data_IF_459329987232
#
_entry.id   IF_459329987232
#
_cell.length_a   1.000
_cell.length_b   1.000
_cell.length_c   1.000
_cell.angle_alpha   90.00
_cell.angle_beta   90.00
_cell.angle_gamma   90.00
#
_symmetry.space_group_name_H-M   'P 1'
#
loop_
_entity.id
_entity.type
_entity.pdbx_description
1 polymer ?
#
# COMPACT_ATOMS: atom_id res chain seq x y z
N UNK A 1 -11.45 -13.08 10.12
CA UNK A 1 -10.53 -12.46 9.26
C UNK A 1 -9.81 -11.09 8.97
N UNK A 2 -11.17 -9.91 9.07
CA UNK A 2 -10.87 -8.94 8.63
C UNK A 2 -10.41 -8.01 9.82
N UNK A 3 -10.44 -8.79 10.67
CA UNK A 3 -9.73 -8.21 12.11
C UNK A 3 -8.43 -8.20 12.24
N UNK A 4 -7.80 -9.17 12.03
CA UNK A 4 -6.42 -9.46 11.87
C UNK A 4 -5.81 -9.20 10.29
N UNK A 5 -6.26 -9.03 9.43
CA UNK A 5 -5.72 -8.37 8.18
C UNK A 5 -5.34 -6.72 8.45
N UNK A 6 -6.70 -5.99 9.86
CA UNK A 6 -6.36 -4.77 9.55
C UNK A 6 -4.92 -4.07 10.52
N UNK A 7 -4.45 -4.61 10.78
CA UNK A 7 -2.99 -4.14 11.37
C UNK A 7 -1.52 -3.95 11.06
N UNK A 8 -1.48 -5.31 9.96
CA UNK A 8 -0.24 -5.60 9.36
C UNK A 8 -0.22 -5.49 8.13
N UNK A 9 -1.34 -5.55 7.08
CA UNK A 9 -1.54 -5.18 5.75
C UNK A 9 -1.14 -3.80 5.69
N UNK A 10 0.21 -3.14 5.77
CA UNK A 10 -0.03 -1.66 5.64
C UNK A 10 -0.99 -1.20 4.42
N UNK A 11 -1.98 -0.44 3.94
CA UNK A 11 -2.83 -0.59 2.90
C UNK A 11 -2.84 -1.64 1.91
N UNK A 12 -4.17 -2.13 1.37
CA UNK A 12 -4.08 -2.23 -0.03
C UNK A 12 -4.58 -0.90 -0.97
N UNK A 13 -3.20 -0.31 -1.68
CA UNK A 13 -3.52 0.92 -2.59
C UNK A 13 -4.55 1.11 -3.04
N UNK A 14 -5.07 2.14 -3.68
CA UNK A 14 -5.78 1.73 -4.22
C UNK A 14 -5.60 2.22 -5.78
N UNK A 15 -4.76 2.59 -5.84
CA UNK A 15 -3.70 3.06 -6.83
C UNK A 15 -4.53 4.40 -7.88
N UNK A 16 -4.55 4.72 -8.80
CA UNK A 16 -4.97 5.72 -9.82
C UNK A 16 -5.05 5.36 -11.01
N UNK A 17 -6.42 5.47 -11.28
CA UNK A 17 -7.11 5.33 -13.13
C UNK A 17 -6.09 5.58 -13.79
N UNK A 18 -5.58 5.21 -14.99
CA UNK A 18 -4.84 5.73 -15.87
C UNK A 18 -5.49 6.31 -17.02
N UNK A 19 -5.13 7.56 -17.16
CA UNK A 19 -5.98 8.91 -17.91
C UNK A 19 -7.38 9.04 -17.09
N UNK A 20 -7.38 8.86 -16.17
CA UNK A 20 -8.66 9.70 -15.55
C UNK A 20 -8.08 11.18 -15.30
N UNK A 21 -8.63 12.45 -14.81
CA UNK A 21 -8.66 13.43 -14.04
C UNK A 21 -7.46 13.44 -13.10
N UNK A 22 -7.83 12.47 -12.21
CA UNK A 22 -6.43 13.27 -11.58
C UNK A 22 -4.90 12.38 -11.37
N UNK A 23 -5.09 11.64 -12.35
CA UNK A 23 -3.76 10.77 -13.25
C UNK A 23 -2.97 11.98 -13.90
N UNK A 24 -3.85 13.03 -14.33
CA UNK A 24 -3.66 13.58 -15.39
C UNK A 24 -2.94 14.94 -14.36
N UNK A 25 -4.10 15.25 -13.47
CA UNK A 25 -3.42 16.47 -13.02
C UNK A 25 -1.65 16.26 -11.82
N UNK A 26 -1.82 14.65 -11.41
CA UNK A 26 -0.71 14.63 -10.82
C UNK A 26 0.52 14.18 -12.32
N UNK A 27 0.04 13.77 -13.33
CA UNK A 27 1.53 14.02 -14.19
C UNK A 27 1.98 15.48 -14.52
N UNK A 28 0.80 16.66 -14.29
CA UNK A 28 1.34 18.14 -14.65
C UNK A 28 2.15 18.63 -13.34
N UNK A 29 1.66 18.08 -12.08
CA UNK A 29 2.35 18.39 -11.03
C UNK A 29 3.61 18.15 -11.05
N UNK A 30 3.84 16.53 -11.16
CA UNK A 30 5.70 15.87 -11.32
C UNK A 30 5.98 16.88 -12.45
N UNK A 31 5.68 17.11 -13.95
CA UNK A 31 6.16 17.97 -14.96
C UNK A 31 6.78 18.97 -14.43
N UNK A 32 6.06 19.88 -13.48
CA UNK A 32 6.32 21.16 -13.00
C UNK A 32 7.27 21.21 -12.02
N UNK A 33 7.46 20.12 -11.65
CA UNK A 33 8.90 20.13 -10.76
C UNK A 33 9.91 19.61 -11.29
N UNK A 34 10.07 19.13 -12.58
CA UNK A 34 10.87 18.42 -13.93
C UNK A 34 11.26 17.02 -13.67
N UNK A 35 10.49 16.69 -12.47
CA UNK A 35 9.76 14.69 -12.51
C UNK A 35 9.08 14.31 -13.72
N UNK A 36 9.69 13.71 -14.50
CA UNK A 36 8.89 12.73 -15.69
C UNK A 36 9.39 11.03 -15.13
N UNK A 37 8.04 10.26 -15.69
CA UNK A 37 8.59 9.00 -15.68
C UNK A 37 8.77 8.49 -17.24
N UNK A 38 9.14 7.41 -17.19
CA UNK A 38 10.02 6.57 -18.33
C UNK A 38 8.69 6.47 -19.44
N UNK A 39 7.45 5.83 -18.96
CA UNK A 39 6.76 5.04 -19.86
C UNK A 39 5.47 6.54 -19.95
N UNK A 40 5.34 7.01 -18.28
CA UNK A 40 3.90 7.78 -18.47
C UNK A 40 4.08 9.28 -19.52
N UNK A 41 3.18 9.51 -20.47
CA UNK A 41 3.08 11.00 -20.74
C UNK A 41 1.57 11.40 -20.74
N UNK A 42 1.47 13.30 -20.82
CA UNK A 42 0.34 13.82 -20.69
C UNK A 42 -0.34 13.17 -21.72
N UNK A 43 -1.64 13.07 -22.23
CA UNK A 43 -2.30 12.81 -23.08
C UNK A 43 -2.48 13.82 -24.28
N UNK A 44 -2.82 15.17 -23.71
CA UNK A 44 -3.20 16.44 -23.95
C UNK A 44 -1.58 16.91 -23.39
N UNK A 45 -0.59 17.76 -24.40
CA UNK A 45 0.43 18.38 -24.48
C UNK A 45 -0.32 20.01 -24.61
N UNK A 46 -0.88 19.99 -23.34
CA UNK A 46 -0.77 21.92 -23.65
C UNK A 46 0.60 22.28 -23.65
N UNK A 47 0.78 22.65 -25.18
CA UNK A 47 2.17 23.59 -25.34
C UNK A 47 2.48 25.11 -24.24
N UNK A 48 2.75 24.19 -23.02
CA UNK A 48 3.35 25.45 -21.76
C UNK A 48 4.22 25.70 -22.25
N UNK A 49 4.95 26.14 -23.25
CA UNK A 49 6.32 27.35 -23.76
C UNK A 49 6.51 28.04 -22.90
N UNK A 50 6.80 27.36 -21.42
CA UNK A 50 7.37 27.77 -20.14
C UNK A 50 8.90 27.05 -19.45
N UNK A 51 9.53 27.30 -20.71
CA UNK A 51 11.21 27.26 -19.79
C UNK A 51 11.08 27.86 -18.43
N UNK A 52 10.59 27.31 -17.50
CA UNK A 52 11.27 27.91 -16.47
C UNK A 52 12.64 26.89 -15.74
N UNK A 53 13.54 28.09 -16.38
CA UNK A 53 14.97 27.30 -16.34
C UNK A 53 15.69 26.59 -15.31
N UNK A 54 15.40 26.40 -14.07
CA UNK A 54 16.13 26.06 -12.76
C UNK A 54 15.95 24.69 -12.38
N UNK A 55 14.71 23.82 -12.30
CA UNK A 55 14.81 22.18 -12.36
C UNK A 55 15.39 21.58 -13.14
N UNK A 56 16.64 20.83 -12.61
CA UNK A 56 16.75 19.53 -13.11
C UNK A 56 15.90 18.53 -13.80
N UNK A 57 15.44 18.23 -15.52
CA UNK A 57 14.96 17.56 -15.34
C UNK A 57 15.33 16.29 -15.24
N UNK A 58 14.61 15.19 -14.43
CA UNK A 58 14.93 14.02 -14.06
C UNK A 58 13.97 12.78 -14.56
N UNK A 59 14.19 11.96 -15.23
CA UNK A 59 13.45 10.94 -15.93
C UNK A 59 13.90 9.69 -15.07
N UNK A 60 12.60 9.20 -14.18
CA UNK A 60 12.89 7.68 -13.93
C UNK A 60 11.81 7.10 -13.46
N UNK A 61 11.32 5.85 -13.01
CA UNK A 61 10.25 4.75 -12.93
C UNK A 61 9.81 5.98 -11.69
N UNK A 62 8.05 6.40 -11.84
CA UNK A 62 7.81 7.05 -10.85
C UNK A 62 6.30 6.06 -10.70
N UNK A 63 6.07 5.35 -11.76
CA UNK A 63 4.70 4.48 -11.99
C UNK A 63 5.38 2.81 -11.87
N UNK A 64 4.23 2.35 -11.58
CA UNK A 64 4.53 0.75 -11.84
C UNK A 64 2.70 0.37 -12.13
N UNK A 65 2.71 -0.55 -12.43
CA UNK A 65 1.03 -1.49 -12.34
C UNK A 65 0.57 -2.03 -11.59
N UNK A 66 -1.00 -2.07 -11.25
CA UNK A 66 -1.17 -1.96 -9.83
C UNK A 66 -1.19 -3.40 -10.05
N UNK A 67 -0.89 -4.81 -9.33
CA UNK A 67 -0.99 -5.79 -9.12
C UNK A 67 -2.29 -6.78 -9.49
N UNK A 68 -3.87 -6.22 -8.66
CA UNK A 68 -4.67 -6.77 -8.49
C UNK A 68 -5.23 -5.94 -9.47
N UNK A 69 -5.51 -4.85 -9.93
CA UNK A 69 -6.50 -3.49 -10.65
C UNK A 69 -5.80 -3.10 -12.10
N UNK A 70 -5.99 -3.92 -13.36
CA UNK A 70 -5.62 -3.62 -14.32
C UNK A 70 -6.21 -2.28 -14.90
N UNK A 71 -5.52 -1.35 -15.07
CA UNK A 71 -5.40 -0.01 -15.57
C UNK A 71 -4.95 1.00 -14.78
N UNK A 72 -4.72 0.53 -13.55
CA UNK A 72 -4.42 1.09 -12.50
C UNK A 72 -3.56 1.52 -12.29
N UNK A 73 -2.42 2.66 -11.77
CA UNK A 73 -0.90 2.46 -11.29
C UNK A 73 -0.62 2.95 -9.92
N UNK A 74 0.42 2.37 -9.45
CA UNK A 74 1.00 3.04 -8.10
C UNK A 74 2.18 3.06 -7.94
N UNK A 75 2.48 4.32 -7.04
CA UNK A 75 3.41 4.96 -7.20
C UNK A 75 4.90 3.37 -6.72
N UNK A 76 5.65 3.76 -7.66
CA UNK A 76 7.20 2.90 -7.43
C UNK A 76 7.91 3.05 -5.66
N UNK A 77 8.23 3.83 -4.76
CA UNK A 77 7.84 4.25 -3.75
C UNK A 77 6.87 4.28 -2.65
N UNK A 78 6.88 3.20 -2.09
CA UNK A 78 5.46 3.71 -0.71
C UNK A 78 5.29 4.74 0.05
N UNK A 79 4.66 5.57 0.94
CA UNK A 79 4.59 6.40 1.19
C UNK A 79 5.89 6.36 3.02
N UNK A 80 6.23 5.09 3.25
CA UNK A 80 6.95 5.03 4.40
C UNK A 80 8.37 4.82 4.02
N UNK A 81 8.63 5.44 2.97
CA UNK A 81 10.09 5.60 2.31
C UNK A 81 9.91 7.10 2.66
N UNK A 82 9.07 7.71 2.48
CA UNK A 82 9.18 9.01 2.59
C UNK A 82 9.25 9.66 4.48
N UNK A 83 10.50 9.90 4.74
CA UNK A 83 10.51 10.30 6.12
C UNK A 83 10.83 11.97 6.04
N UNK A 84 10.10 12.91 6.97
CA UNK A 84 10.46 14.14 7.98
C UNK A 84 12.29 14.42 7.31
N UNK A 85 12.31 15.22 6.89
CA UNK A 85 14.15 15.49 6.11
C UNK A 85 14.60 14.65 5.35
N UNK A 86 14.15 13.44 5.56
CA UNK A 86 14.20 12.64 3.79
C UNK A 86 14.80 12.86 2.56
N UNK A 87 16.25 12.50 2.35
CA UNK A 87 16.48 13.16 0.54
C UNK A 87 16.34 11.82 0.19
N UNK A 88 15.80 11.51 -1.48
CA UNK A 88 15.59 10.49 -2.24
C UNK A 88 17.03 10.71 -3.13
N UNK A 89 18.11 9.88 -3.56
CA UNK A 89 18.94 10.18 -3.93
C UNK A 89 18.62 9.17 -5.64
N UNK A 90 18.18 9.99 -6.43
CA UNK A 90 18.27 9.17 -8.04
C UNK A 90 19.69 9.25 -8.70
N UNK A 91 19.86 8.03 -9.38
CA UNK A 91 20.99 7.65 -10.13
C UNK A 91 20.96 8.20 -11.91
N UNK A 92 21.37 9.02 -11.79
CA UNK A 92 21.56 9.35 -13.37
C UNK A 92 22.68 8.89 -14.11
N UNK A 93 22.80 8.87 -15.37
CA UNK A 93 23.80 8.44 -16.12
C UNK A 93 23.88 9.39 -17.02
N UNK A 94 24.79 10.12 -17.02
CA UNK A 94 25.07 11.15 -18.34
C UNK A 94 26.63 10.86 -18.56
N UNK A 95 26.27 10.79 -20.10
CA UNK A 95 27.72 10.30 -20.73
C UNK A 95 28.23 9.44 -20.39
N UNK A 96 27.77 7.99 -19.67
CA UNK A 96 28.40 6.90 -19.36
C UNK A 96 29.49 7.07 -18.16
N UNK A 97 28.51 8.23 -17.07
CA UNK A 97 29.52 8.64 -15.66
C UNK A 97 27.62 8.45 -14.95
N UNK A 98 27.70 7.57 -13.84
CA UNK A 98 26.58 7.94 -12.77
C UNK A 98 26.85 8.85 -11.74
N UNK A 99 25.74 9.73 -11.94
CA UNK A 99 25.99 10.50 -10.99
C UNK A 99 24.59 10.58 -9.80
N UNK A 100 24.94 10.49 -8.15
CA UNK A 100 23.41 10.34 -7.47
C UNK A 100 23.37 12.07 -7.15
N UNK A 101 22.50 12.01 -7.23
CA UNK A 101 21.66 13.57 -7.39
C UNK A 101 20.62 13.39 -6.32
N UNK A 102 20.35 14.27 -5.73
CA UNK A 102 19.48 14.05 -4.16
C UNK A 102 18.22 14.91 -5.03
N UNK A 103 16.80 14.38 -4.83
CA UNK A 103 15.61 14.96 -5.29
C UNK A 103 15.90 16.75 -4.51
N UNK A 104 15.77 17.90 -5.53
CA UNK A 104 15.29 18.89 -4.53
C UNK A 104 13.65 18.98 -3.49
N UNK A 105 13.37 19.78 -2.73
CA UNK A 105 12.53 19.84 -2.02
C UNK A 105 11.01 19.63 -2.63
N UNK A 106 11.05 20.50 -3.53
CA UNK A 106 9.77 20.58 -4.50
C UNK A 106 9.29 19.08 -5.25
N UNK A 107 10.63 18.26 -5.84
CA UNK A 107 10.49 17.50 -6.42
C UNK A 107 10.04 16.13 -5.12
N UNK A 108 10.78 16.32 -4.06
CA UNK A 108 10.45 15.63 -3.13
C UNK A 108 8.75 15.59 -2.44
N UNK A 109 8.53 16.52 -2.12
CA UNK A 109 7.44 16.67 -1.91
C UNK A 109 5.63 16.17 -3.08
N UNK A 110 6.81 16.69 -4.30
CA UNK A 110 5.54 16.34 -5.55
C UNK A 110 5.27 14.77 -5.27
N UNK A 111 6.77 13.89 -5.31
CA UNK A 111 6.68 12.24 -5.20
C UNK A 111 5.97 11.74 -4.27
N UNK A 112 6.41 12.57 -2.99
CA UNK A 112 5.41 12.18 -1.65
C UNK A 112 4.17 12.09 -1.70
N UNK A 113 3.22 13.38 -2.48
CA UNK A 113 1.98 13.35 -2.59
C UNK A 113 1.91 11.93 -3.76
N UNK A 114 2.42 11.79 -5.12
CA UNK A 114 2.00 11.19 -5.47
C UNK A 114 1.58 9.38 -4.76
N UNK A 115 2.65 9.54 -3.97
CA UNK A 115 3.00 8.24 -3.28
C UNK A 115 1.44 7.70 -2.48
N UNK A 116 1.06 8.92 -1.50
CA UNK A 116 0.27 9.55 -0.30
C UNK A 116 -1.23 8.98 -1.42
N UNK A 117 -1.35 9.38 -2.49
CA UNK A 117 -2.80 9.40 -3.26
C UNK A 117 -2.53 7.78 -3.95
N UNK A 118 -2.19 7.17 -4.50
CA UNK A 118 -1.79 6.33 -4.64
C UNK A 118 -1.42 4.73 -3.60
N UNK A 119 -2.01 5.35 -2.53
CA UNK A 119 -1.61 4.17 -1.69
C UNK A 119 -2.87 4.72 -0.27
N UNK A 120 -3.56 5.74 -0.93
CA UNK A 120 -4.94 5.35 0.01
C UNK A 120 -5.38 4.64 0.08
N UNK A 121 -6.30 4.28 1.42
CA UNK A 121 -6.54 2.80 2.06
C UNK A 121 -7.75 2.13 1.00
N UNK A 122 -7.49 1.40 -0.25
CA UNK A 122 -8.48 0.48 -0.99
C UNK A 122 -9.32 -0.83 -0.44
N UNK A 123 -9.11 -0.63 0.85
CA UNK A 123 -9.94 -2.45 1.35
C UNK A 123 -11.07 -2.20 1.19
N UNK A 124 -12.13 -1.03 1.11
CA UNK A 124 -13.47 -0.77 1.22
C UNK A 124 -13.77 -1.06 -0.38
N UNK A 125 -12.69 -1.36 -1.45
CA UNK A 125 -13.69 -1.48 -2.71
C UNK A 125 -13.58 -3.46 -2.92
N UNK A 126 -14.47 -3.58 -2.98
CA UNK A 126 -15.33 -5.20 -3.31
C UNK A 126 -14.13 -5.89 -4.41
N UNK A 127 -13.78 -5.15 -5.29
CA UNK A 127 -13.10 -5.75 -6.77
C UNK A 127 -11.77 -5.89 -6.24
N UNK A 128 -10.77 -4.81 -5.36
CA UNK A 128 -9.42 -5.04 -5.28
C UNK A 128 -9.43 -6.34 -3.81
N UNK A 129 -10.21 -6.51 -2.98
CA UNK A 129 -10.31 -8.11 -1.76
C UNK A 129 -10.29 -9.11 -2.64
N UNK A 130 -11.78 -8.91 -4.23
CA UNK A 130 -12.04 -10.24 -4.63
C UNK A 130 -11.25 -10.37 -5.13
N UNK A 131 -10.23 -9.47 -6.00
CA UNK A 131 -9.52 -10.08 -7.03
C UNK A 131 -7.81 -10.75 -5.89
N UNK A 132 -7.81 -9.81 -4.77
CA UNK A 132 -6.98 -10.72 -4.08
C UNK A 132 -7.30 -11.86 -3.49
N UNK A 133 -8.47 -12.47 -3.31
CA UNK A 133 -8.75 -13.95 -2.68
C UNK A 133 -8.52 -14.45 -4.27
N UNK A 134 -8.63 -14.18 -5.35
CA UNK A 134 -8.60 -15.10 -7.00
C UNK A 134 -7.12 -15.31 -6.91
N UNK A 135 -5.98 -14.49 -6.84
CA UNK A 135 -4.75 -14.45 -6.93
C UNK A 135 -4.43 -15.63 -5.69
N UNK A 136 -4.79 -15.14 -4.46
CA UNK A 136 -4.66 -15.95 -3.31
C UNK A 136 -4.94 -17.48 -3.49
N UNK A 137 -6.02 -17.94 -4.12
CA UNK A 137 -6.44 -19.39 -4.19
C UNK A 137 -5.85 -19.99 -5.61
N UNK A 138 -4.68 -19.07 -6.08
CA UNK A 138 -4.18 -19.76 -7.23
C UNK A 138 -3.24 -20.14 -6.44
N UNK A 139 -2.76 -20.44 -5.12
CA UNK A 139 -1.66 -20.95 -5.18
C UNK A 139 -2.21 -22.15 -3.48
N UNK A 140 -2.03 -23.04 -4.31
CA UNK A 140 -2.31 -23.98 -3.59
C UNK A 140 -2.04 -24.53 -1.97
N UNK A 141 -1.12 -23.55 -1.81
CA UNK A 141 -0.67 -23.85 0.16
C UNK A 141 -1.66 -22.74 0.74
N UNK A 142 -1.56 -21.71 -0.10
CA UNK A 142 -2.53 -21.09 0.49
C UNK A 142 -3.94 -20.90 0.62
N UNK A 143 -4.28 -21.31 -0.53
CA UNK A 143 -5.94 -21.57 -0.48
C UNK A 143 -6.29 -22.70 0.86
N UNK A 144 -5.41 -23.58 0.89
CA UNK A 144 -4.92 -24.77 1.83
C UNK A 144 -5.45 -23.68 3.21
N UNK A 145 -4.57 -23.18 3.77
CA UNK A 145 -4.42 -22.18 5.15
C UNK A 145 -5.79 -22.03 5.00
N UNK A 146 -5.99 -21.01 4.46
CA UNK A 146 -7.10 -20.18 3.93
C UNK A 146 -8.80 -21.35 3.91
N UNK A 147 -8.86 -22.08 3.63
CA UNK A 147 -9.71 -23.38 4.14
C UNK A 147 -9.62 -23.87 5.28
N UNK A 148 -8.43 -24.45 5.86
CA UNK A 148 -8.02 -24.24 7.42
C UNK A 148 -8.82 -23.51 8.14
N UNK A 149 -8.46 -21.78 8.16
CA UNK A 149 -8.38 -20.81 9.11
C UNK A 149 -10.19 -20.43 9.15
N UNK A 150 -10.57 -20.89 8.20
CA UNK A 150 -11.91 -20.56 7.97
C UNK A 150 -12.84 -21.89 8.75
N UNK A 151 -12.52 -23.17 9.07
CA UNK A 151 -12.58 -23.86 9.46
C UNK A 151 -12.98 -24.07 11.32
N UNK A 152 -11.78 -22.93 11.97
CA UNK A 152 -11.91 -22.72 12.73
C UNK A 152 -13.41 -22.29 14.01
N UNK A 153 -13.50 -22.72 14.83
CA UNK A 153 -15.08 -22.35 14.86
C UNK A 153 -14.36 -21.31 15.72
N UNK A 154 -15.40 -20.06 15.85
CA UNK A 154 -15.34 -18.64 16.21
C UNK A 154 -15.78 -18.73 17.67
N UNK A 155 -15.90 -20.04 18.73
CA UNK A 155 -16.19 -20.24 19.67
C UNK A 155 -15.34 -21.20 20.11
N UNK A 156 -14.68 -21.41 21.01
CA UNK A 156 -14.50 -23.13 21.46
C UNK A 156 -15.30 -23.24 23.07
N UNK A 157 -15.92 -24.70 22.70
CA UNK A 157 -16.70 -25.20 24.12
C UNK A 157 -15.65 -25.45 24.64
N UNK A 158 -15.38 -24.96 26.40
CA UNK A 158 -14.25 -25.25 27.30
C UNK A 158 -14.41 -26.54 27.74
N UNK A 159 -13.64 -27.41 27.50
CA UNK A 159 -13.55 -28.79 27.71
C UNK A 159 -14.52 -28.91 28.87
N UNK A 160 -15.07 -30.04 29.58
CA UNK A 160 -14.81 -30.85 31.22
C UNK A 160 -13.88 -30.35 32.01
N UNK A 161 -13.00 -30.54 32.05
CA UNK A 161 -11.76 -30.36 32.26
C UNK A 161 -10.66 -28.61 32.45
N UNK A 162 -11.31 -28.08 30.82
CA UNK A 162 -11.19 -26.57 31.38
C UNK A 162 -12.07 -26.16 32.69
N UNK A 163 -13.22 -26.39 32.37
CA UNK A 163 -14.34 -25.89 32.94
C UNK A 163 -14.41 -26.24 34.78
N UNK A 164 -13.74 -27.61 35.12
CA UNK A 164 -13.12 -27.92 36.06
C UNK A 164 -11.96 -27.33 37.04
N UNK A 165 -10.99 -26.53 35.79
CA UNK A 165 -9.88 -25.96 36.32
C UNK A 165 -9.99 -24.53 36.34
N UNK A 166 -11.23 -23.93 35.38
CA UNK A 166 -11.61 -22.52 35.59
C UNK A 166 -12.34 -22.41 37.35
N UNK A 167 -13.10 -23.53 37.52
CA UNK A 167 -13.77 -23.31 38.38
C UNK A 167 -12.82 -23.85 39.90
N UNK A 168 -11.68 -24.96 40.24
CA UNK A 168 -10.85 -24.73 41.03
C UNK A 168 -10.55 -23.60 40.92
N UNK A 169 -9.91 -23.06 39.76
CA UNK A 169 -9.21 -21.24 40.54
C UNK A 169 -9.83 -20.44 40.90
N UNK A 170 -11.28 -20.53 40.48
CA UNK A 170 -12.13 -19.34 40.70
C UNK A 170 -12.25 -19.24 42.63
N UNK A 171 -12.65 -20.39 42.47
CA UNK A 171 -12.59 -20.80 44.05
C UNK A 171 -11.67 -21.01 45.16
N UNK A 172 -10.36 -20.76 44.72
CA UNK A 172 -8.99 -19.93 45.31
C UNK A 172 -8.94 -19.00 45.69
N UNK A 173 -9.71 -18.02 44.51
CA UNK A 173 -9.33 -16.33 44.14
C UNK A 173 -10.59 -16.30 45.36
N UNK A 174 -12.25 -16.76 45.31
CA UNK A 174 -13.37 -16.06 45.81
C UNK A 174 -14.00 -17.32 46.26
N UNK A 175 -14.05 -17.68 47.58
CA UNK A 175 -14.21 -18.99 48.10
C UNK A 175 -15.69 -19.14 48.23
N UNK A 176 -16.96 -17.75 48.10
CA UNK A 176 -17.72 -17.49 48.18
C UNK A 176 -18.87 -17.65 47.22
N UNK A 177 -17.82 -18.14 46.19
CA UNK A 177 -18.62 -18.38 44.77
C UNK A 177 -19.12 -19.64 44.98
N UNK A 178 -20.42 -20.14 44.32
CA UNK A 178 -20.98 -21.23 44.66
C UNK A 178 -20.07 -21.92 43.65
N UNK A 179 -20.13 -23.60 43.79
CA UNK A 179 -20.14 -24.48 42.93
C UNK A 179 -20.64 -24.58 41.64
N UNK A 180 -20.37 -23.96 40.60
CA UNK A 180 -20.88 -24.38 39.36
C UNK A 180 -21.72 -26.21 38.96
N UNK A 181 -21.15 -26.70 40.05
CA UNK A 181 -21.95 -28.38 40.11
C UNK A 181 -22.05 -29.13 41.36
#
# INVERSE_FOLDING_TARGET
>A
MEEFLSNKLACLPMGIERNSPEYNEMLLELHKVGLYDLKEKVAELYEDNRDNRNALKIEMPLFKEHPLREGFLICVLPPKYFIDNGSIIVTVNVDSKEFDIPLNEEQYLAYKHLSEITYKDGRNVESLTSNLIKEWNNYETLNKVMVWWNQLPIFFAITPIGVAIANAYIRTKYPAIPSMY
#
